data_IF_905713880853
#
_entry.id   IF_905713880853
#
_cell.length_a   1.000
_cell.length_b   1.000
_cell.length_c   1.000
_cell.angle_alpha   90.00
_cell.angle_beta   90.00
_cell.angle_gamma   90.00
#
_symmetry.space_group_name_H-M   'P 1'
#
loop_
_entity.id
_entity.type
_entity.pdbx_description
1 polymer ?
#
# COMPACT_ATOMS: atom_id res chain seq x y z
N UNK A 1 -16.66 6.14 5.97
CA UNK A 1 -15.95 5.36 6.96
C UNK A 1 -15.30 6.46 7.66
N UNK A 2 -15.01 5.69 9.15
CA UNK A 2 -14.11 6.29 9.98
C UNK A 2 -12.90 5.54 9.99
N UNK A 3 -11.66 6.49 9.71
CA UNK A 3 -10.32 5.60 9.51
C UNK A 3 -9.89 5.70 11.32
N UNK A 4 -9.07 4.92 11.54
CA UNK A 4 -8.23 4.46 12.72
C UNK A 4 -8.01 5.63 13.24
N UNK A 5 -8.63 5.84 14.79
CA UNK A 5 -8.51 6.91 15.33
C UNK A 5 -6.81 7.68 15.58
N UNK A 6 -6.01 7.06 15.57
CA UNK A 6 -4.57 7.14 15.23
C UNK A 6 -4.01 8.20 14.02
N UNK A 7 -5.49 7.78 12.79
CA UNK A 7 -4.76 8.40 11.09
C UNK A 7 -5.30 10.11 11.26
N UNK A 8 -6.03 10.27 12.35
CA UNK A 8 -6.52 11.55 12.70
C UNK A 8 -5.22 12.72 13.54
N UNK A 9 -4.32 11.84 13.48
CA UNK A 9 -3.19 12.77 14.10
C UNK A 9 -1.78 12.46 13.54
N UNK A 10 -2.12 12.40 11.40
CA UNK A 10 -0.91 11.78 11.42
C UNK A 10 0.33 12.79 11.21
N UNK A 11 -0.90 14.13 10.91
CA UNK A 11 -0.09 15.08 10.28
C UNK A 11 0.76 15.59 10.86
N UNK A 12 1.00 15.31 12.35
CA UNK A 12 1.47 15.93 13.73
C UNK A 12 2.64 15.06 14.08
N UNK A 13 3.52 15.25 13.83
CA UNK A 13 4.56 14.10 14.56
C UNK A 13 4.77 13.82 15.78
N UNK A 14 4.57 14.82 16.19
CA UNK A 14 4.72 14.84 17.89
C UNK A 14 3.46 14.66 19.14
N UNK A 15 1.98 14.67 18.02
CA UNK A 15 0.84 14.29 18.58
C UNK A 15 0.89 13.26 18.20
N UNK A 16 1.30 12.44 17.02
CA UNK A 16 1.36 11.06 16.44
C UNK A 16 2.14 10.22 17.54
N UNK A 17 3.45 10.88 18.28
CA UNK A 17 4.60 10.29 19.25
C UNK A 17 4.12 9.92 20.55
N UNK A 18 3.33 11.31 21.02
CA UNK A 18 2.57 11.21 22.01
C UNK A 18 1.41 10.03 22.46
N UNK A 19 0.94 9.56 21.44
CA UNK A 19 -0.51 8.84 21.42
C UNK A 19 0.40 7.37 21.18
N UNK A 20 1.13 6.93 20.31
CA UNK A 20 1.76 5.89 20.66
C UNK A 20 2.45 5.82 21.83
N UNK A 21 3.07 6.69 22.69
CA UNK A 21 3.77 6.35 23.67
C UNK A 21 2.53 6.07 24.52
N UNK A 22 1.39 6.50 24.36
CA UNK A 22 0.44 6.29 25.15
C UNK A 22 -0.84 5.05 24.93
N UNK A 23 0.01 4.29 24.08
CA UNK A 23 -0.64 2.62 23.59
C UNK A 23 -1.88 2.69 22.61
N UNK A 24 -1.81 3.89 21.25
CA UNK A 24 -2.35 3.88 20.19
C UNK A 24 -1.80 2.82 19.43
N UNK A 25 -2.23 1.64 19.01
CA UNK A 25 -1.83 0.92 18.35
C UNK A 25 -2.15 1.21 16.71
N UNK A 26 -0.82 1.29 16.28
CA UNK A 26 -0.73 1.51 14.56
C UNK A 26 -1.13 0.49 13.77
N UNK A 27 -1.37 -0.35 14.39
CA UNK A 27 -1.90 -1.67 13.70
C UNK A 27 -3.57 -2.00 13.53
N UNK A 28 -4.44 -0.61 14.38
CA UNK A 28 -5.40 -1.22 14.28
C UNK A 28 -6.61 -1.03 13.29
N UNK A 29 -6.95 -2.03 12.51
CA UNK A 29 -7.74 -2.01 11.66
C UNK A 29 -9.09 -1.31 11.59
N UNK A 30 -9.71 -0.64 10.33
CA UNK A 30 -10.67 -0.57 10.33
C UNK A 30 -11.28 -1.71 10.08
N UNK A 31 -13.63 -1.15 9.34
CA UNK A 31 -13.84 -2.35 9.20
C UNK A 31 -13.26 -2.91 7.43
N UNK A 32 -12.55 -1.91 6.80
CA UNK A 32 -11.94 -2.20 5.55
C UNK A 32 -10.86 -2.86 5.45
N UNK A 33 -10.10 -3.18 6.42
CA UNK A 33 -8.67 -3.40 6.67
C UNK A 33 -7.84 -2.52 7.15
N UNK A 34 -8.12 -1.23 6.47
CA UNK A 34 -7.65 -0.14 6.50
C UNK A 34 -6.98 0.14 7.98
N UNK A 35 -5.43 0.65 8.49
CA UNK A 35 -4.65 0.62 9.29
C UNK A 35 -4.42 2.68 9.60
N UNK A 36 -4.20 2.88 10.36
CA UNK A 36 -3.16 3.78 10.52
C UNK A 36 -1.80 4.26 9.79
N UNK A 37 -1.34 2.84 9.50
CA UNK A 37 -0.09 2.46 8.78
C UNK A 37 -0.48 2.83 7.02
N UNK A 38 -1.66 2.35 6.73
CA UNK A 38 -2.31 2.54 5.83
C UNK A 38 -2.22 4.24 4.83
N UNK A 39 -3.02 5.08 6.12
CA UNK A 39 -3.02 6.61 5.48
C UNK A 39 -1.98 7.24 5.80
N UNK A 40 -0.99 6.58 6.19
CA UNK A 40 0.58 7.42 6.73
C UNK A 40 1.34 7.32 5.18
N UNK A 41 1.41 6.26 4.72
CA UNK A 41 2.21 5.48 3.47
C UNK A 41 1.53 6.04 2.50
N UNK A 42 0.10 6.82 2.27
CA UNK A 42 -0.52 7.49 0.56
C UNK A 42 -0.23 8.84 1.27
N UNK A 43 -0.47 9.45 3.15
CA UNK A 43 -0.76 10.76 2.95
C UNK A 43 0.21 11.42 3.70
N UNK A 44 0.75 10.91 4.61
CA UNK A 44 1.28 11.74 5.67
C UNK A 44 3.03 11.93 5.68
N UNK A 45 4.04 12.04 6.35
CA UNK A 45 5.14 12.52 5.99
C UNK A 45 6.37 11.10 5.82
N UNK A 46 7.19 11.42 5.21
CA UNK A 46 8.27 10.00 5.38
C UNK A 46 8.71 9.68 6.93
N UNK A 47 9.04 10.91 8.02
CA UNK A 47 9.06 10.76 9.06
C UNK A 47 7.96 10.15 9.96
N UNK A 48 6.61 10.22 9.67
CA UNK A 48 5.63 9.93 10.26
C UNK A 48 5.53 8.16 9.75
N UNK A 49 5.87 8.07 8.76
CA UNK A 49 5.89 6.47 7.93
C UNK A 49 6.89 5.85 8.97
N UNK A 50 8.17 6.37 8.81
CA UNK A 50 8.88 5.79 9.72
C UNK A 50 8.74 6.00 10.87
N UNK A 51 7.88 6.38 11.60
CA UNK A 51 7.71 6.24 13.27
C UNK A 51 6.97 5.32 13.43
N UNK A 52 5.52 5.07 12.47
CA UNK A 52 4.77 4.20 12.60
C UNK A 52 5.45 2.71 12.73
N UNK A 53 6.42 2.64 11.76
CA UNK A 53 6.75 1.37 11.40
C UNK A 53 8.27 1.02 11.97
N UNK A 54 8.57 1.99 13.07
CA UNK A 54 9.63 1.59 13.82
C UNK A 54 8.86 1.03 15.36
N UNK A 55 7.51 2.05 15.31
CA UNK A 55 6.65 1.05 16.76
C UNK A 55 5.73 0.27 16.24
N UNK A 56 6.17 -1.00 15.31
CA UNK A 56 5.72 -1.79 15.66
C UNK A 56 4.75 -2.06 13.95
N UNK A 57 4.04 -0.89 13.52
CA UNK A 57 3.67 -0.92 11.95
C UNK A 57 3.68 -2.67 11.47
N UNK A 58 2.87 -3.17 10.88
CA UNK A 58 2.87 -4.40 10.95
C UNK A 58 2.54 -4.35 9.20
N UNK A 59 3.36 -4.37 8.11
CA UNK A 59 3.07 -4.15 6.65
C UNK A 59 2.93 -5.50 5.83
N UNK A 60 2.16 -6.28 6.48
CA UNK A 60 1.03 -7.38 6.09
C UNK A 60 -0.03 -6.76 6.15
N UNK A 61 -0.59 -5.87 6.47
CA UNK A 61 -1.61 -5.49 7.05
C UNK A 61 -2.39 -4.26 6.41
N UNK A 62 -3.71 -4.29 6.08
CA UNK A 62 -4.17 -2.42 5.26
C UNK A 62 -3.74 -2.65 4.16
N UNK A 63 -3.48 -3.20 3.43
CA UNK A 63 -3.13 -2.71 1.95
C UNK A 63 -1.92 -1.70 1.49
N UNK A 64 -0.74 -1.59 2.49
CA UNK A 64 0.29 -0.67 2.48
C UNK A 64 1.19 -0.58 1.19
N UNK A 65 0.85 -1.55 0.70
CA UNK A 65 1.87 -1.43 -0.94
C UNK A 65 0.77 -0.83 -1.92
N UNK A 66 -0.63 -1.08 -1.95
CA UNK A 66 -1.53 -0.70 -2.85
C UNK A 66 -1.72 1.19 -2.21
N UNK A 67 -1.59 1.17 -0.85
CA UNK A 67 -1.80 2.78 -0.94
C UNK A 67 -0.69 3.54 -0.92
N UNK A 68 0.17 2.88 -0.62
CA UNK A 68 1.75 3.73 -1.06
C UNK A 68 2.03 3.60 -2.80
N UNK A 69 1.33 3.37 -3.24
CA UNK A 69 1.34 3.52 -4.55
C UNK A 69 0.32 4.15 -5.31
N UNK A 70 -0.63 4.57 -4.51
CA UNK A 70 -1.34 5.73 -4.83
C UNK A 70 -0.80 7.15 -4.21
N UNK A 71 0.05 7.31 -4.08
CA UNK A 71 0.63 8.67 -2.97
C UNK A 71 1.10 9.29 -4.22
N UNK A 72 1.16 10.40 -3.88
CA UNK A 72 1.16 11.66 -5.29
C UNK A 72 2.52 11.86 -5.56
N UNK A 73 3.66 11.94 -4.59
CA UNK A 73 5.32 12.51 -4.09
C UNK A 73 5.92 11.38 -3.42
N UNK A 74 7.30 11.10 -3.82
CA UNK A 74 7.80 10.32 -3.12
C UNK A 74 7.54 8.27 -3.25
N UNK A 75 6.69 7.93 -3.74
CA UNK A 75 5.89 6.53 -3.74
C UNK A 75 7.05 6.11 -3.57
N UNK A 76 8.02 5.83 -4.72
CA UNK A 76 9.23 5.10 -4.51
C UNK A 76 10.00 4.85 -3.04
N UNK A 77 10.11 6.22 -2.80
CA UNK A 77 10.93 5.96 -0.83
C UNK A 77 10.13 5.06 -0.04
N UNK A 78 8.49 5.48 0.05
CA UNK A 78 7.81 4.76 0.78
C UNK A 78 7.87 3.21 0.58
N UNK A 79 8.11 2.96 -1.08
CA UNK A 79 7.73 1.43 -1.23
C UNK A 79 8.71 0.85 -0.81
N UNK A 80 10.18 1.35 -1.03
CA UNK A 80 11.48 0.76 -0.42
C UNK A 80 11.14 0.76 1.18
N UNK A 81 11.23 1.57 1.73
CA UNK A 81 10.84 1.53 3.05
C UNK A 81 9.78 0.16 3.66
N UNK A 82 8.40 0.26 2.95
CA UNK A 82 8.11 -1.13 2.89
C UNK A 82 8.05 -2.58 2.64
N UNK A 83 8.69 -2.58 1.34
CA UNK A 83 9.12 -4.07 0.61
C UNK A 83 11.01 -4.69 1.69
N UNK A 84 11.83 -3.27 2.29
CA UNK A 84 12.43 -3.76 3.08
C UNK A 84 12.49 -4.15 4.49
N UNK A 85 10.92 -3.88 4.64
CA UNK A 85 10.34 -4.15 5.92
C UNK A 85 9.26 -5.98 5.76
N UNK A 86 9.42 -6.45 4.68
CA UNK A 86 8.54 -7.34 4.46
C UNK A 86 7.15 -7.51 4.08
N UNK A 87 6.65 -6.21 3.52
CA UNK A 87 5.53 -6.07 2.71
C UNK A 87 5.08 -7.20 1.65
N UNK A 88 4.27 -7.38 1.66
CA UNK A 88 3.87 -8.61 0.18
C UNK A 88 3.97 -8.30 -0.90
N UNK A 89 4.93 -7.71 -1.52
CA UNK A 89 4.79 -7.59 -2.82
C UNK A 89 4.10 -7.98 -3.82
N UNK A 90 3.31 -9.70 -3.86
CA UNK A 90 2.52 -9.55 -5.10
C UNK A 90 1.53 -9.90 -3.98
N UNK A 91 0.94 -9.30 -2.94
CA UNK A 91 -0.42 -9.46 -2.62
C UNK A 91 -1.66 -8.77 -3.40
N UNK A 92 -2.57 -9.49 -3.26
CA UNK A 92 -3.44 -9.47 -4.02
C UNK A 92 -4.65 -8.79 -2.68
N UNK A 93 -5.17 -7.46 -3.14
CA UNK A 93 -6.14 -6.60 -2.19
C UNK A 93 -7.10 -7.57 -1.47
N UNK A 94 -7.50 -7.11 -0.19
CA UNK A 94 -8.48 -7.51 0.70
C UNK A 94 -8.33 -9.27 1.15
N UNK A 95 -7.56 -10.02 0.30
CA UNK A 95 -7.01 -11.14 0.11
C UNK A 95 -7.13 -12.31 1.52
N UNK A 96 -6.49 -11.32 2.58
CA UNK A 96 -5.84 -11.59 3.72
C UNK A 96 -6.75 -11.52 5.00
N UNK A 97 -8.26 -10.50 4.55
CA UNK A 97 -9.04 -9.81 5.53
C UNK A 97 -10.52 -10.37 4.83
N UNK A 98 -11.05 -11.12 5.01
CA UNK A 98 -12.15 -11.95 4.54
C UNK A 98 -13.46 -10.99 4.78
N UNK A 99 -13.72 -9.71 6.19
CA UNK A 99 -14.55 -9.33 5.61
C UNK A 99 -14.28 -8.07 4.44
N UNK A 100 -13.06 -7.41 4.18
CA UNK A 100 -13.37 -6.51 2.96
C UNK A 100 -13.32 -7.31 1.85
N UNK A 101 -13.04 -8.63 1.66
CA UNK A 101 -12.78 -9.04 0.42
C UNK A 101 -14.48 -9.76 0.09
N UNK A 102 -15.62 -10.14 1.51
CA UNK A 102 -16.99 -10.16 0.75
C UNK A 102 -17.54 -8.88 0.40
N UNK A 103 -16.64 -7.92 0.79
CA UNK A 103 -17.53 -6.26 0.05
C UNK A 103 -16.93 -5.53 -1.05
N UNK A 104 -15.37 -5.94 -0.92
CA UNK A 104 -15.56 -5.25 -1.85
C UNK A 104 -13.84 -6.22 -2.83
N UNK A 105 -14.61 -7.51 -2.87
CA UNK A 105 -13.90 -8.34 -4.06
C UNK A 105 -13.09 -8.10 -5.13
N UNK A 106 -14.18 -7.15 -5.97
CA UNK A 106 -13.97 -6.33 -6.98
C UNK A 106 -12.65 -5.46 -7.15
N UNK A 107 -12.19 -5.24 -6.33
CA UNK A 107 -10.87 -4.08 -6.34
C UNK A 107 -9.68 -5.29 -6.43
N UNK A 108 -9.52 -6.64 -5.59
CA UNK A 108 -8.57 -7.36 -5.81
C UNK A 108 -7.75 -7.46 -6.86
N UNK A 109 -6.81 -6.82 -6.16
CA UNK A 109 -5.55 -6.62 -7.56
C UNK A 109 -3.84 -6.92 -6.66
N UNK A 110 -3.25 -6.58 -7.33
CA UNK A 110 -1.84 -6.57 -6.62
C UNK A 110 -1.40 -4.78 -6.82
N UNK A 111 -0.32 -4.37 -5.90
CA UNK A 111 -0.13 -3.55 -6.01
C UNK A 111 0.36 -3.07 -7.61
N UNK A 112 1.48 -3.68 -8.59
CA UNK A 112 2.01 -3.71 -9.79
C UNK A 112 0.24 -3.58 -10.60
N UNK A 113 -0.51 -4.11 -10.29
CA UNK A 113 -2.12 -3.74 -11.22
C UNK A 113 -2.43 -2.70 -10.94
N UNK A 114 -1.91 -1.79 -9.90
CA UNK A 114 -2.40 -0.20 -8.98
C UNK A 114 -2.23 0.26 -9.76
N UNK A 115 -0.10 0.56 -9.67
CA UNK A 115 0.51 0.89 -10.55
C UNK A 115 0.73 1.11 -12.12
N UNK A 116 0.02 0.20 -12.72
CA UNK A 116 -0.11 -0.22 -13.98
C UNK A 116 -1.34 1.02 -14.11
N UNK A 117 -2.38 0.62 -13.70
CA UNK A 117 -3.67 1.45 -13.86
C UNK A 117 -3.35 2.86 -13.59
N UNK A 118 -3.19 3.47 -12.97
CA UNK A 118 -2.32 4.68 -12.00
C UNK A 118 -1.36 5.60 -13.44
N UNK A 119 -0.68 4.64 -14.03
CA UNK A 119 0.13 4.89 -15.23
C UNK A 119 1.61 5.27 -14.54
N UNK A 120 1.75 5.09 -13.26
CA UNK A 120 3.41 5.40 -12.63
C UNK A 120 4.16 4.85 -12.89
N UNK A 121 4.91 4.74 -14.10
CA UNK A 121 6.18 4.85 -14.65
C UNK A 121 7.22 4.32 -13.64
N UNK A 122 7.75 5.15 -12.46
CA UNK A 122 8.48 5.00 -11.34
C UNK A 122 8.39 3.86 -10.85
N UNK A 123 7.32 3.65 -10.52
CA UNK A 123 6.74 2.68 -9.78
C UNK A 123 6.48 1.76 -10.11
N UNK A 124 6.26 1.46 -11.54
CA UNK A 124 6.15 0.18 -12.19
C UNK A 124 7.43 -0.26 -12.49
N UNK A 125 8.24 0.08 -12.70
CA UNK A 125 9.87 -0.05 -12.63
C UNK A 125 10.72 -0.45 -11.60
N UNK A 126 10.06 0.32 -10.57
CA UNK A 126 10.74 0.00 -8.73
C UNK A 126 10.25 -1.13 -8.57
N UNK A 127 8.56 -1.23 -8.81
CA UNK A 127 8.23 -3.27 -8.33
C UNK A 127 8.61 -4.56 -9.05
N UNK A 128 9.11 -4.05 -10.28
CA UNK A 128 9.71 -4.78 -11.27
C UNK A 128 10.54 -5.44 -10.63
N UNK A 129 11.34 -4.58 -10.68
CA UNK A 129 13.04 -4.25 -9.80
C UNK A 129 13.28 -5.03 -8.92
N UNK A 130 12.05 -4.85 -7.93
CA UNK A 130 12.19 -5.68 -6.58
C UNK A 130 11.56 -6.86 -6.60
N UNK A 131 10.69 -7.91 -7.78
CA UNK A 131 10.63 -8.89 -8.19
C UNK A 131 9.35 -9.20 -8.42
N UNK A 132 8.37 -7.83 -8.36
CA UNK A 132 6.72 -8.05 -8.50
C UNK A 132 6.48 -8.81 -9.31
N UNK A 133 5.72 -9.72 -9.57
CA UNK A 133 5.37 -11.19 -10.48
C UNK A 133 4.43 -10.73 -11.12
N UNK A 134 4.68 -10.61 -12.88
CA UNK A 134 4.00 -10.09 -14.18
C UNK A 134 2.82 -10.63 -14.63
N UNK A 135 2.91 -12.22 -13.62
CA UNK A 135 2.10 -13.66 -14.17
C UNK A 135 1.22 -13.43 -13.02
N UNK A 136 1.34 -12.83 -11.80
CA UNK A 136 -0.51 -12.79 -10.74
C UNK A 136 -1.63 -11.89 -11.43
N UNK A 137 -2.41 -12.87 -11.42
CA UNK A 137 -3.60 -12.63 -11.92
C UNK A 137 -4.56 -11.75 -10.59
N UNK A 138 -4.84 -10.72 -11.25
CA UNK A 138 -6.53 -9.81 -10.47
C UNK A 138 -7.56 -10.75 -10.30
N UNK A 139 -8.66 -10.35 -9.75
CA UNK A 139 -9.86 -10.95 -9.65
C UNK A 139 -10.65 -11.26 -10.63
N UNK A 140 -10.83 -10.66 -12.12
CA UNK A 140 -10.61 -11.05 -13.35
C UNK A 140 -9.78 -11.66 -13.98
N UNK A 141 -9.14 -12.26 -13.68
CA UNK A 141 -8.02 -13.33 -14.20
C UNK A 141 -7.03 -12.78 -15.28
N UNK A 142 -6.82 -11.68 -14.90
CA UNK A 142 -5.93 -10.51 -16.02
C UNK A 142 -4.63 -10.30 -15.44
N UNK A 143 -3.83 -10.48 -16.07
CA UNK A 143 -2.49 -9.85 -15.15
C UNK A 143 -2.06 -8.39 -15.60
N UNK A 144 -1.10 -7.88 -14.99
CA UNK A 144 -0.52 -6.25 -14.87
C UNK A 144 -0.83 -5.99 -16.26
N UNK A 145 0.39 -6.48 -17.29
CA UNK A 145 0.61 -6.32 -18.69
C UNK A 145 -0.93 -6.31 -19.71
N UNK A 146 -2.48 -7.25 -18.91
CA UNK A 146 -3.45 -7.39 -19.80
C UNK A 146 -3.97 -5.95 -19.45
N UNK A 147 -4.11 -5.49 -18.27
CA UNK A 147 -4.37 -4.19 -17.72
C UNK A 147 -3.73 -2.78 -18.61
N UNK A 148 -2.51 -3.27 -19.25
CA UNK A 148 -2.12 -1.81 -19.02
C UNK A 148 -2.34 -1.20 -20.95
N UNK A 149 -2.47 0.06 -20.81
CA UNK A 149 -2.47 0.67 -22.23
C UNK A 149 -1.12 0.16 -23.55
N UNK A 150 -1.17 0.41 -24.37
CA UNK A 150 -0.15 0.65 -25.31
C UNK A 150 1.11 1.14 -24.85
N UNK A 151 1.27 2.10 -24.52
CA UNK A 151 2.53 2.84 -23.84
C UNK A 151 2.93 2.52 -22.72
N UNK A 152 2.14 1.83 -21.62
CA UNK A 152 2.67 1.00 -20.67
C UNK A 152 3.39 -0.04 -21.01
N UNK A 153 2.92 -0.98 -22.14
CA UNK A 153 2.86 -1.95 -22.62
C UNK A 153 4.73 -2.03 -23.14
N UNK A 154 4.61 -1.23 -23.90
CA UNK A 154 6.05 -0.89 -24.15
C UNK A 154 7.06 -0.94 -23.67
N UNK A 155 7.02 0.47 -22.30
CA UNK A 155 7.76 0.19 -21.18
C UNK A 155 7.94 -0.55 -20.07
N UNK A 156 6.78 -1.44 -19.99
CA UNK A 156 7.05 -3.15 -19.40
C UNK A 156 7.76 -3.65 -19.89
N UNK A 157 7.62 -3.94 -21.21
CA UNK A 157 8.46 -4.69 -22.59
C UNK A 157 9.90 -4.44 -23.09
N UNK A 158 9.97 -3.54 -22.80
CA UNK A 158 11.30 -3.00 -23.71
C UNK A 158 12.50 -3.05 -22.21
#
# INVERSE_FOLDING_TARGET
MDPPILSNALDDLEMTTWLLDHGADPNRRCSIDFTPLSYAVEHASLPTVSLLLNRGGDVTKGQVLHHAVARDSDAVKVLKLLIAKGAPINGIMYQDHQPSWDMYFFMGETPLHKAVFLRQINVIHYLLGEGADLNVKDVRGRTAIQCADEDIRREIAG
#
